data_IF_198398402915
#
_entry.id   IF_198398402915
#
_cell.length_a   1.000
_cell.length_b   1.000
_cell.length_c   1.000
_cell.angle_alpha   90.00
_cell.angle_beta   90.00
_cell.angle_gamma   90.00
#
_symmetry.space_group_name_H-M   'P 1'
#
loop_
_entity.id
_entity.type
_entity.pdbx_description
1 polymer ?
#
# COMPACT_ATOMS: atom_id res chain seq x y z
N UNK A 1 -53.46 -4.30 -67.62
CA UNK A 1 -54.22 -3.74 -67.03
C UNK A 1 -52.65 -2.89 -65.81
N UNK A 2 -52.22 -2.22 -66.23
CA UNK A 2 -51.29 -1.26 -65.12
C UNK A 2 -51.97 -0.18 -64.26
N UNK A 3 -52.22 -0.82 -62.82
CA UNK A 3 -53.12 0.28 -62.30
C UNK A 3 -51.89 1.09 -62.06
N UNK A 4 -52.40 2.10 -62.12
CA UNK A 4 -51.82 3.73 -62.03
C UNK A 4 -51.93 4.34 -60.37
N UNK A 5 -50.72 3.34 -59.74
CA UNK A 5 -51.15 4.53 -58.09
C UNK A 5 -50.94 5.59 -58.16
N UNK A 6 -51.74 6.70 -57.40
CA UNK A 6 -51.77 8.15 -57.71
C UNK A 6 -51.79 8.39 -56.49
N UNK A 7 -50.17 8.98 -56.38
CA UNK A 7 -49.40 9.59 -55.44
C UNK A 7 -50.58 10.96 -54.96
N UNK A 8 -51.05 11.06 -54.01
CA UNK A 8 -51.62 12.15 -53.63
C UNK A 8 -51.13 12.87 -52.77
N UNK A 9 -49.87 14.18 -53.40
CA UNK A 9 -49.32 15.04 -52.54
C UNK A 9 -49.99 15.80 -51.86
N UNK A 10 -49.86 15.54 -50.46
CA UNK A 10 -50.38 16.25 -49.58
C UNK A 10 -49.69 18.13 -49.12
N UNK A 11 -50.19 18.66 -49.73
CA UNK A 11 -50.23 20.16 -49.32
C UNK A 11 -50.03 20.23 -47.42
N UNK A 12 -48.59 20.12 -47.16
CA UNK A 12 -48.83 20.30 -45.49
C UNK A 12 -48.66 21.74 -45.29
N UNK A 13 -49.32 22.30 -44.63
CA UNK A 13 -50.16 23.65 -44.58
C UNK A 13 -48.78 24.67 -43.75
N UNK A 14 -47.75 25.21 -43.59
CA UNK A 14 -46.97 26.08 -42.89
C UNK A 14 -47.47 25.96 -40.96
N UNK A 15 -48.67 26.00 -40.77
CA UNK A 15 -49.22 25.89 -39.46
C UNK A 15 -49.13 24.86 -39.10
N UNK A 16 -49.30 23.42 -39.79
CA UNK A 16 -49.19 22.00 -39.28
C UNK A 16 -47.55 21.52 -39.40
N UNK A 17 -46.65 22.32 -39.90
CA UNK A 17 -44.86 22.23 -39.65
C UNK A 17 -44.68 22.88 -38.68
N UNK A 18 -45.22 24.10 -38.25
CA UNK A 18 -45.18 24.79 -37.06
C UNK A 18 -45.40 24.23 -35.66
N UNK A 19 -46.65 23.18 -35.97
CA UNK A 19 -47.38 22.72 -34.31
C UNK A 19 -46.42 21.15 -34.64
N UNK A 20 -46.21 20.83 -35.89
CA UNK A 20 -45.50 19.24 -35.72
C UNK A 20 -43.47 19.60 -35.02
N UNK A 21 -43.23 20.49 -35.17
CA UNK A 21 -41.91 21.24 -34.48
C UNK A 21 -42.27 21.39 -33.09
N UNK A 22 -43.03 22.32 -32.68
CA UNK A 22 -43.43 22.41 -31.40
C UNK A 22 -43.88 20.84 -30.30
N UNK A 23 -44.22 19.87 -30.92
CA UNK A 23 -44.69 18.78 -30.58
C UNK A 23 -42.97 18.11 -30.53
N UNK A 24 -42.41 17.64 -31.44
CA UNK A 24 -41.33 17.08 -31.24
C UNK A 24 -40.40 18.09 -30.05
N UNK A 25 -40.46 19.66 -30.22
CA UNK A 25 -39.39 20.17 -29.34
C UNK A 25 -40.05 19.75 -27.93
N UNK A 26 -41.15 19.77 -27.23
CA UNK A 26 -41.57 19.60 -26.09
C UNK A 26 -41.05 18.02 -25.58
N UNK A 27 -41.27 16.90 -27.02
CA UNK A 27 -41.49 15.63 -26.58
C UNK A 27 -39.61 15.72 -26.52
N UNK A 28 -38.44 15.82 -26.94
CA UNK A 28 -37.02 16.24 -26.74
C UNK A 28 -37.42 16.90 -25.48
N UNK A 29 -37.62 17.68 -25.24
CA UNK A 29 -37.37 18.41 -24.02
C UNK A 29 -37.70 17.83 -22.61
N UNK A 30 -39.03 16.99 -22.86
CA UNK A 30 -39.58 15.44 -21.89
C UNK A 30 -38.39 14.27 -21.54
N UNK A 31 -37.92 13.85 -23.07
CA UNK A 31 -36.99 13.14 -22.79
C UNK A 31 -35.38 13.44 -22.75
N UNK A 32 -34.81 14.83 -22.39
CA UNK A 32 -33.83 15.14 -22.37
C UNK A 32 -34.31 15.38 -20.41
N UNK A 33 -34.87 16.20 -19.95
CA UNK A 33 -35.09 15.67 -18.64
C UNK A 33 -35.49 14.34 -18.04
N UNK A 34 -35.74 13.57 -18.90
CA UNK A 34 -35.89 11.94 -18.21
C UNK A 34 -34.16 11.51 -18.11
N UNK A 35 -33.95 11.58 -19.14
CA UNK A 35 -32.25 10.95 -19.59
C UNK A 35 -31.47 11.83 -18.55
N UNK A 36 -31.28 13.28 -17.88
CA UNK A 36 -30.90 13.77 -17.33
C UNK A 36 -31.22 13.43 -15.60
N UNK A 37 -32.13 13.21 -15.41
CA UNK A 37 -32.72 12.70 -14.23
C UNK A 37 -32.49 11.18 -14.04
N UNK A 38 -32.39 10.19 -14.58
CA UNK A 38 -31.50 8.74 -14.54
C UNK A 38 -30.20 8.94 -14.61
N UNK A 39 -29.33 9.98 -15.47
CA UNK A 39 -27.64 10.24 -15.14
C UNK A 39 -27.87 10.71 -13.79
N UNK A 40 -28.01 11.42 -13.49
CA UNK A 40 -28.24 12.07 -11.64
C UNK A 40 -28.33 10.96 -10.83
N UNK A 41 -29.24 10.34 -11.26
CA UNK A 41 -29.80 8.95 -10.03
C UNK A 41 -28.68 8.15 -9.69
N UNK A 42 -27.83 8.01 -11.48
CA UNK A 42 -26.52 7.10 -11.70
C UNK A 42 -25.64 7.23 -10.64
N UNK A 43 -25.68 8.52 -11.02
CA UNK A 43 -23.74 9.53 -10.42
C UNK A 43 -24.36 9.39 -9.36
N UNK A 44 -25.10 9.76 -8.71
CA UNK A 44 -25.40 9.52 -6.75
C UNK A 44 -25.74 8.62 -6.28
N UNK A 45 -25.98 7.22 -7.24
CA UNK A 45 -25.77 5.82 -6.80
C UNK A 45 -24.64 5.96 -6.48
N UNK A 46 -23.58 6.03 -7.65
CA UNK A 46 -22.17 5.41 -7.69
C UNK A 46 -21.08 6.29 -6.02
N UNK A 47 -21.62 7.72 -6.59
CA UNK A 47 -21.11 8.46 -5.51
C UNK A 47 -21.47 7.77 -3.65
N UNK A 48 -22.83 7.74 -4.12
CA UNK A 48 -23.12 7.13 -2.16
C UNK A 48 -22.42 5.61 -2.09
N UNK A 49 -22.32 4.69 -2.95
CA UNK A 49 -21.20 3.81 -2.86
C UNK A 49 -19.76 4.12 -2.28
N UNK A 50 -19.51 4.75 -2.95
CA UNK A 50 -18.12 5.19 -2.88
C UNK A 50 -17.54 6.16 -1.19
N UNK A 51 -18.51 6.69 -0.73
CA UNK A 51 -18.87 7.54 0.17
C UNK A 51 -19.24 6.09 1.33
N UNK A 52 -20.12 5.20 1.12
CA UNK A 52 -19.95 4.22 2.17
C UNK A 52 -18.87 3.23 2.16
N UNK A 53 -18.52 2.71 1.08
CA UNK A 53 -16.93 1.96 1.68
C UNK A 53 -16.06 3.04 1.73
N UNK A 54 -15.92 4.11 2.02
CA UNK A 54 -14.90 4.75 2.00
C UNK A 54 -15.20 5.04 4.08
N UNK A 55 -16.62 4.79 4.27
CA UNK A 55 -17.01 5.25 5.59
C UNK A 55 -17.22 3.89 6.38
N UNK A 56 -17.06 3.13 5.87
CA UNK A 56 -16.90 1.43 6.50
C UNK A 56 -15.71 1.44 7.34
N UNK A 57 -15.88 1.75 8.73
CA UNK A 57 -14.89 1.59 9.25
C UNK A 57 -15.20 -0.26 10.02
N UNK A 58 -13.89 -1.04 9.59
CA UNK A 58 -13.86 -2.27 10.25
C UNK A 58 -13.48 -2.41 11.67
N UNK A 59 -14.84 -2.63 12.25
CA UNK A 59 -14.95 -2.37 13.49
C UNK A 59 -14.67 -3.98 14.22
N UNK A 60 -14.18 -4.74 13.45
CA UNK A 60 -13.82 -6.24 13.86
C UNK A 60 -12.53 -6.86 13.10
N UNK A 61 -12.05 -7.39 13.69
CA UNK A 61 -11.00 -8.58 13.16
C UNK A 61 -11.15 -10.01 13.03
N UNK A 62 -11.19 -10.60 12.08
CA UNK A 62 -11.28 -12.32 12.21
C UNK A 62 -9.85 -12.94 12.07
N UNK A 63 -9.65 -14.09 13.23
CA UNK A 63 -8.69 -14.56 12.98
C UNK A 63 -8.47 -15.65 12.06
N UNK A 64 -7.58 -15.43 10.99
CA UNK A 64 -7.73 -16.19 9.65
C UNK A 64 -6.99 -17.48 10.11
N UNK A 65 -5.86 -17.29 10.55
CA UNK A 65 -4.64 -18.34 11.49
C UNK A 65 -4.45 -17.92 12.60
N UNK A 66 -4.73 -19.12 13.30
CA UNK A 66 -3.35 -19.18 15.00
C UNK A 66 -2.66 -20.40 14.70
N UNK A 67 -1.61 -19.91 15.24
CA UNK A 67 0.00 -20.94 15.53
C UNK A 67 -0.10 -20.90 16.72
N UNK A 68 0.13 -21.81 17.54
CA UNK A 68 0.53 -22.19 19.43
C UNK A 68 2.31 -22.29 18.73
N UNK A 69 2.73 -21.19 19.18
CA UNK A 69 4.00 -20.78 19.35
C UNK A 69 4.46 -21.59 20.55
N UNK A 70 5.91 -22.34 20.56
CA UNK A 70 6.82 -22.77 21.67
C UNK A 70 8.24 -21.68 22.37
N UNK A 71 7.31 -20.42 22.38
CA UNK A 71 8.26 -19.27 22.31
C UNK A 71 9.00 -19.49 23.57
N UNK A 72 10.16 -19.17 23.62
CA UNK A 72 11.26 -18.43 24.71
C UNK A 72 11.07 -17.47 24.54
N UNK A 73 10.16 -16.15 25.13
CA UNK A 73 10.71 -14.61 25.07
C UNK A 73 10.97 -14.78 24.27
N UNK A 74 10.36 -14.70 23.28
CA UNK A 74 11.08 -13.40 22.16
C UNK A 74 10.67 -11.60 22.63
N UNK A 75 11.61 -11.11 21.92
CA UNK A 75 11.84 -9.98 22.42
C UNK A 75 10.73 -8.80 21.79
N UNK A 76 10.59 -9.09 20.48
CA UNK A 76 10.03 -8.54 19.55
C UNK A 76 8.79 -8.92 18.26
N UNK A 77 7.99 -8.28 17.73
CA UNK A 77 7.09 -8.70 16.42
C UNK A 77 7.07 -7.43 16.41
N UNK A 78 7.43 -7.60 14.87
CA UNK A 78 7.23 -6.48 13.29
C UNK A 78 7.15 -7.07 12.22
N UNK A 79 6.21 -5.86 11.30
CA UNK A 79 6.03 -6.32 10.26
C UNK A 79 6.73 -6.00 9.26
N UNK A 80 7.45 -6.61 8.12
CA UNK A 80 8.01 -6.33 6.88
C UNK A 80 7.65 -6.75 5.74
N UNK A 81 7.10 -5.66 4.84
CA UNK A 81 6.63 -5.87 2.67
C UNK A 81 5.52 -7.47 3.36
N UNK A 82 4.61 -6.99 4.52
CA UNK A 82 3.67 -7.91 4.56
C UNK A 82 4.19 -9.61 5.46
N UNK A 83 5.21 -9.43 6.08
CA UNK A 83 6.15 -10.89 6.50
C UNK A 83 5.59 -10.37 7.97
N UNK A 84 5.96 -11.40 8.91
CA UNK A 84 6.35 -11.22 10.22
C UNK A 84 7.56 -11.38 10.89
N UNK A 85 8.36 -10.59 11.12
CA UNK A 85 9.48 -10.49 11.75
C UNK A 85 9.41 -10.94 13.54
N UNK A 86 10.06 -11.69 13.84
CA UNK A 86 10.47 -12.46 15.23
C UNK A 86 11.61 -12.25 15.69
N UNK A 87 11.98 -11.42 16.72
CA UNK A 87 13.36 -11.43 17.07
C UNK A 87 13.25 -11.08 18.37
N UNK A 88 14.82 -12.02 19.31
CA UNK A 88 15.39 -10.95 20.17
C UNK A 88 16.86 -11.40 20.33
N UNK A 89 17.34 -12.06 21.70
CA UNK A 89 18.69 -11.41 21.66
C UNK A 89 19.42 -12.45 20.85
N UNK A 90 19.28 -13.26 20.39
CA UNK A 90 20.38 -14.76 19.69
C UNK A 90 19.78 -14.34 18.14
N UNK A 91 18.81 -13.71 17.78
CA UNK A 91 18.90 -13.65 16.32
C UNK A 91 17.49 -13.13 15.59
N UNK A 92 17.57 -13.10 14.67
CA UNK A 92 15.54 -12.88 13.76
C UNK A 92 15.48 -13.74 12.80
N UNK A 93 14.18 -13.57 12.79
CA UNK A 93 13.40 -14.73 12.04
C UNK A 93 12.37 -13.87 11.27
N UNK A 94 12.19 -14.38 10.16
CA UNK A 94 11.31 -13.89 9.19
C UNK A 94 10.34 -15.18 8.30
N UNK A 95 8.80 -14.91 8.80
CA UNK A 95 7.61 -15.72 8.90
C UNK A 95 6.78 -15.53 7.49
N UNK A 96 6.63 -15.91 6.95
CA UNK A 96 5.09 -15.68 6.04
C UNK A 96 3.69 -15.57 6.90
N UNK A 97 2.79 -14.98 6.07
CA UNK A 97 1.19 -14.94 6.97
C UNK A 97 1.30 -16.63 7.20
N UNK A 98 1.70 -17.46 6.36
CA UNK A 98 1.02 -19.24 6.74
C UNK A 98 2.29 -19.69 7.80
N UNK A 99 2.84 -18.54 8.14
CA UNK A 99 3.72 -19.39 8.71
C UNK A 99 5.00 -19.91 8.94
N UNK A 100 5.37 -19.76 7.94
CA UNK A 100 6.40 -20.61 6.81
C UNK A 100 7.46 -19.57 7.13
N UNK A 101 8.82 -20.67 7.50
CA UNK A 101 10.40 -19.80 7.16
C UNK A 101 10.84 -19.29 6.10
N UNK A 102 10.70 -17.94 5.95
CA UNK A 102 11.24 -17.60 5.23
C UNK A 102 13.38 -17.56 4.86
N UNK A 103 13.89 -16.93 5.87
CA UNK A 103 15.06 -16.87 5.82
C UNK A 103 14.85 -16.73 7.59
N UNK A 104 16.43 -17.19 8.24
CA UNK A 104 16.58 -16.81 9.71
C UNK A 104 18.27 -16.06 9.84
N UNK A 105 18.29 -15.27 10.75
CA UNK A 105 19.74 -14.87 11.08
C UNK A 105 20.35 -14.58 12.51
N UNK A 106 20.79 -15.92 12.99
CA UNK A 106 21.56 -15.62 14.16
C UNK A 106 22.65 -14.79 14.31
N UNK A 107 22.26 -13.78 15.79
CA UNK A 107 23.28 -12.91 16.11
C UNK A 107 23.48 -13.12 17.42
N UNK A 108 24.51 -12.36 18.03
CA UNK A 108 24.12 -12.32 19.46
C UNK A 108 24.02 -10.32 20.40
N UNK A 109 23.36 -10.31 20.76
CA UNK A 109 23.17 -8.84 21.18
C UNK A 109 22.42 -8.56 22.23
N UNK A 110 22.80 -7.69 23.53
CA UNK A 110 22.40 -7.64 24.81
C UNK A 110 20.78 -6.75 24.08
N UNK A 111 20.80 -5.67 23.73
CA UNK A 111 19.51 -4.92 23.78
C UNK A 111 19.09 -5.21 22.24
N UNK A 112 18.56 -6.00 21.77
CA UNK A 112 18.58 -6.01 19.71
C UNK A 112 17.22 -4.81 19.58
N UNK A 113 17.39 -3.93 18.39
CA UNK A 113 16.47 -2.60 18.18
C UNK A 113 16.38 -2.91 16.84
N UNK A 114 15.37 -2.86 16.13
CA UNK A 114 14.79 -2.88 14.79
C UNK A 114 14.56 -1.25 14.07
N UNK A 115 15.20 -1.17 12.70
CA UNK A 115 14.90 -0.08 12.18
C UNK A 115 14.35 -0.63 10.47
N UNK A 116 12.91 -0.83 10.04
CA UNK A 116 12.67 -0.87 9.14
C UNK A 116 12.22 -0.24 8.48
N UNK A 117 12.55 -0.05 6.90
CA UNK A 117 12.05 1.05 5.65
C UNK A 117 11.70 0.26 4.52
N UNK A 118 10.73 -0.07 4.16
CA UNK A 118 10.38 -0.61 3.29
C UNK A 118 11.06 -1.81 2.32
N UNK A 119 11.89 -1.85 1.67
CA UNK A 119 12.92 -2.98 1.43
C UNK A 119 14.03 -3.70 1.81
N UNK A 120 14.30 -2.36 2.97
CA UNK A 120 15.58 -2.95 3.89
C UNK A 120 14.70 -2.89 5.37
N UNK A 121 15.82 -3.69 6.03
CA UNK A 121 15.57 -3.35 7.71
C UNK A 121 16.99 -3.49 8.25
N UNK A 122 17.35 -2.80 9.58
CA UNK A 122 18.38 -3.20 10.38
C UNK A 122 18.02 -3.61 11.47
N UNK A 123 18.54 -4.55 12.01
CA UNK A 123 19.02 -4.87 13.23
C UNK A 123 20.33 -4.44 13.84
N UNK A 124 20.17 -4.01 15.00
CA UNK A 124 21.18 -3.54 15.80
C UNK A 124 21.43 -3.56 17.20
N UNK A 125 22.38 -3.67 17.60
CA UNK A 125 22.72 -3.87 19.45
C UNK A 125 22.56 -2.18 19.90
N UNK A 126 21.49 -1.85 20.68
CA UNK A 126 21.79 -0.38 21.22
C UNK A 126 22.70 -0.70 23.06
N UNK A 127 23.33 0.75 22.53
CA UNK A 127 24.85 0.50 23.18
C UNK A 127 26.02 -0.78 22.73
N UNK A 128 25.57 -1.70 21.90
CA UNK A 128 26.98 -2.53 21.25
C UNK A 128 27.35 -1.76 19.59
N UNK A 129 28.05 -2.85 18.91
CA UNK A 129 28.29 -2.10 17.81
C UNK A 129 28.71 -2.84 16.53
N UNK A 130 27.30 -3.58 16.97
CA UNK A 130 26.96 -4.40 15.32
C UNK A 130 25.88 -3.91 14.93
N UNK A 131 25.56 -3.84 13.50
CA UNK A 131 24.52 -3.92 12.63
C UNK A 131 24.69 -4.94 11.53
N UNK A 132 23.73 -5.28 11.41
CA UNK A 132 22.37 -6.25 10.37
C UNK A 132 21.88 -5.88 9.46
N UNK A 133 22.68 -5.38 8.32
CA UNK A 133 21.45 -4.86 7.17
C UNK A 133 20.99 -5.88 6.45
N UNK A 134 19.28 -6.19 6.30
CA UNK A 134 18.64 -7.56 5.66
C UNK A 134 17.94 -6.53 4.71
N UNK A 135 17.57 -7.50 4.15
CA UNK A 135 16.54 -7.55 2.72
C UNK A 135 15.34 -8.60 2.04
N UNK A 136 14.65 -8.27 1.65
CA UNK A 136 13.40 -9.65 1.72
C UNK A 136 13.98 -10.71 1.53
N UNK A 137 15.34 -11.04 1.17
CA UNK A 137 16.46 -12.28 0.69
C UNK A 137 16.91 -13.05 2.44
N UNK A 138 17.09 -11.68 2.98
CA UNK A 138 18.15 -12.45 4.51
C UNK A 138 19.11 -11.46 4.36
N UNK A 139 20.20 -11.51 5.11
CA UNK A 139 21.37 -10.58 5.09
C UNK A 139 21.54 -10.08 4.28
N UNK A 140 22.14 -8.62 4.14
CA UNK A 140 22.84 -7.80 2.72
C UNK A 140 24.26 -7.86 3.29
N UNK A 141 24.65 -7.21 4.45
CA UNK A 141 25.87 -6.34 4.83
C UNK A 141 25.55 -6.56 6.39
N UNK A 142 26.85 -7.25 6.95
CA UNK A 142 27.12 -6.96 8.66
C UNK A 142 28.18 -5.81 8.75
N UNK A 143 27.85 -4.67 9.96
CA UNK A 143 28.66 -3.58 9.86
C UNK A 143 29.30 -3.57 11.55
N UNK A 144 30.10 -3.41 11.59
CA UNK A 144 30.59 -3.15 12.96
C UNK A 144 31.57 -2.07 13.35
N UNK A 145 30.81 -1.02 14.10
CA UNK A 145 31.31 -0.19 14.60
C UNK A 145 32.35 0.72 15.73
N UNK A 146 33.14 1.55 15.48
CA UNK A 146 34.10 1.78 16.45
C UNK A 146 33.53 2.24 17.44
N UNK A 147 32.37 2.29 17.83
CA UNK A 147 31.75 3.07 18.99
C UNK A 147 30.34 2.74 19.26
N UNK A 148 29.98 2.99 20.34
CA UNK A 148 28.04 2.26 20.53
C UNK A 148 27.53 2.67 20.15
N UNK A 149 26.46 2.18 19.69
CA UNK A 149 25.60 2.24 19.02
C UNK A 149 23.91 2.80 19.59
N UNK A 150 23.87 4.20 19.78
CA UNK A 150 22.43 4.55 20.13
C UNK A 150 20.95 4.32 19.36
N UNK A 151 21.16 4.64 18.03
CA UNK A 151 19.95 4.05 17.30
C UNK A 151 20.56 4.53 16.11
N UNK A 152 20.10 3.73 15.04
CA UNK A 152 19.38 3.60 13.40
C UNK A 152 18.95 3.75 13.00
N UNK A 153 18.76 4.68 11.75
CA UNK A 153 17.37 4.52 11.01
C UNK A 153 18.24 4.04 9.45
N UNK A 154 17.84 2.75 8.59
CA UNK A 154 17.11 2.89 7.52
C UNK A 154 16.52 3.55 6.62
N UNK A 155 17.36 3.76 5.39
CA UNK A 155 16.32 4.23 4.34
C UNK A 155 16.05 3.51 3.12
N UNK A 156 14.89 3.62 2.29
CA UNK A 156 14.63 2.88 1.13
C UNK A 156 15.25 2.28 0.06
N UNK A 157 16.59 3.09 -0.01
CA UNK A 157 17.32 2.73 -0.84
C UNK A 157 18.50 1.34 -0.21
N UNK A 158 18.37 1.54 1.22
CA UNK A 158 19.19 0.95 1.61
C UNK A 158 20.52 1.55 2.23
N UNK A 159 20.56 2.72 2.66
CA UNK A 159 21.20 3.87 3.30
C UNK A 159 21.09 3.61 4.65
N UNK A 160 21.99 3.51 5.39
CA UNK A 160 21.72 3.31 6.76
C UNK A 160 22.55 4.74 7.75
N UNK A 161 21.68 5.34 8.45
CA UNK A 161 21.94 6.69 9.63
C UNK A 161 22.23 5.97 10.71
N UNK A 162 23.78 5.89 11.35
CA UNK A 162 23.97 5.75 12.71
C UNK A 162 24.39 6.58 13.39
N UNK A 163 23.78 6.64 14.77
CA UNK A 163 24.32 7.91 15.66
C UNK A 163 24.84 6.63 16.69
N UNK A 164 26.20 7.16 16.86
CA UNK A 164 26.74 6.76 18.09
C UNK A 164 27.30 7.57 18.74
N UNK A 165 27.12 7.44 20.30
CA UNK A 165 27.58 7.93 21.15
C UNK A 165 28.88 7.43 22.22
N UNK A 166 29.95 8.37 22.32
CA UNK A 166 31.07 7.94 22.93
C UNK A 166 31.40 9.44 24.15
N UNK A 167 31.09 8.88 25.30
CA UNK A 167 31.10 9.87 26.41
C UNK A 167 29.91 11.21 26.18
N UNK A 168 30.74 12.23 25.89
CA UNK A 168 29.71 13.76 25.97
C UNK A 168 29.58 13.99 23.99
N UNK A 169 30.23 13.12 23.43
CA UNK A 169 30.23 12.97 21.65
C UNK A 169 29.41 12.25 20.93
N UNK A 170 28.15 12.77 20.19
CA UNK A 170 27.16 12.05 19.62
C UNK A 170 28.10 12.35 17.71
N UNK A 171 27.76 10.83 17.38
CA UNK A 171 28.41 11.20 16.09
C UNK A 171 27.67 10.26 14.62
N UNK A 172 27.08 11.25 13.85
CA UNK A 172 26.09 10.49 13.14
C UNK A 172 27.13 10.00 11.67
N UNK A 173 26.88 8.63 11.46
CA UNK A 173 27.85 8.23 10.32
C UNK A 173 26.41 7.92 8.97
N UNK A 174 26.69 7.99 8.01
CA UNK A 174 25.87 8.03 7.01
C UNK A 174 26.87 6.52 6.39
N UNK A 175 26.34 5.51 6.01
CA UNK A 175 26.87 3.94 5.87
C UNK A 175 25.95 3.73 3.95
N UNK A 176 26.54 3.43 2.90
CA UNK A 176 25.69 3.04 2.01
C UNK A 176 26.07 1.34 1.73
N UNK A 177 24.56 0.41 1.75
CA UNK A 177 24.34 -0.81 1.29
C UNK A 177 24.91 -0.99 -0.02
N UNK A 178 25.42 0.13 -1.07
CA UNK A 178 25.62 -0.05 -2.31
C UNK A 178 26.72 -1.04 -2.69
N UNK A 179 26.63 -2.08 -3.24
CA UNK A 179 27.69 -3.13 -3.73
C UNK A 179 28.40 -1.98 -4.69
N UNK A 180 29.71 -1.31 -4.21
CA UNK A 180 30.26 -1.11 -5.31
C UNK A 180 30.90 -2.45 -5.74
N UNK A 181 30.64 -3.21 -6.95
CA UNK A 181 31.41 -3.85 -7.32
C UNK A 181 32.86 -4.02 -6.97
N UNK A 182 32.81 -5.11 -6.06
CA UNK A 182 34.54 -5.18 -6.26
C UNK A 182 34.45 -5.90 -7.99
N UNK A 183 35.50 -4.86 -8.81
CA UNK A 183 36.11 -5.25 -9.93
C UNK A 183 37.67 -5.78 -9.16
#
# INVERSE_FOLDING_TARGET
MAEKTEFKTVETSQEDLEELEEKIRRHRHKIARRTALVIVTVVAAVIFVELWSALRTYSGFEVQASAERKDSAATGYKTFQGKILEYDNDGIVCHDTDDRLIWNQSYEMTTPELSVCEQYLAVYDRGGTFIYIMSERGLVKKIETATPIERVCVARQGTVAVLMKEDDVSYVCLLYTSDAADE
#
